data_IF_903098358412
#
_entry.id   IF_903098358412
#
_cell.length_a   1.000
_cell.length_b   1.000
_cell.length_c   1.000
_cell.angle_alpha   90.00
_cell.angle_beta   90.00
_cell.angle_gamma   90.00
#
_symmetry.space_group_name_H-M   'P 1'
#
loop_
_entity.id
_entity.type
_entity.pdbx_description
1 polymer ?
#
# COMPACT_ATOMS: atom_id res chain seq x y z
N UNK A 1 24.84 0.43 -11.14
CA UNK A 1 24.12 -0.63 -10.66
C UNK A 1 23.09 0.08 -9.78
N UNK A 2 21.84 0.00 -10.45
CA UNK A 2 21.33 0.67 -9.19
C UNK A 2 20.60 -0.62 -8.45
N UNK A 3 20.90 -0.02 -6.95
CA UNK A 3 20.79 -1.18 -6.05
C UNK A 3 19.36 -1.72 -6.18
N UNK A 4 19.09 -3.10 -6.45
CA UNK A 4 17.92 -3.85 -6.12
C UNK A 4 17.35 -3.97 -5.15
N UNK A 5 17.45 -3.63 -4.21
CA UNK A 5 17.00 -2.69 -2.93
C UNK A 5 16.20 -1.51 -2.61
N UNK A 6 15.96 -0.46 -3.58
CA UNK A 6 15.89 0.30 -4.11
C UNK A 6 14.07 0.63 -4.28
N UNK A 7 14.07 -0.21 -4.54
CA UNK A 7 12.25 -0.81 -4.75
C UNK A 7 11.42 -1.59 -4.57
N UNK A 8 10.71 -1.47 -3.74
CA UNK A 8 9.21 -2.58 -3.62
C UNK A 8 8.20 -2.20 -4.20
N UNK A 9 7.95 -3.72 -5.13
CA UNK A 9 6.29 -3.72 -5.07
C UNK A 9 5.39 -4.84 -4.43
N UNK A 10 4.01 -3.84 -4.84
CA UNK A 10 3.16 -4.50 -4.45
C UNK A 10 1.86 -4.64 -5.00
N UNK A 11 0.94 -5.50 -4.84
CA UNK A 11 0.06 -5.78 -5.48
C UNK A 11 -1.23 -5.40 -4.60
N UNK A 12 -1.83 -4.83 -5.64
CA UNK A 12 -3.31 -4.18 -4.82
C UNK A 12 -4.54 -4.69 -6.18
N UNK A 13 -5.71 -4.92 -5.82
CA UNK A 13 -6.88 -4.85 -6.94
C UNK A 13 -7.96 -3.63 -6.49
N UNK A 14 -8.33 -3.36 -7.52
CA UNK A 14 -9.82 -2.21 -8.05
C UNK A 14 -10.73 -2.68 -8.31
N UNK A 15 -12.00 -2.10 -7.49
CA UNK A 15 -13.41 -3.01 -7.76
C UNK A 15 -13.89 -1.40 -8.56
N UNK A 16 -14.58 -1.91 -9.19
CA UNK A 16 -15.49 -0.37 -9.97
C UNK A 16 -16.86 -1.54 -9.96
N UNK A 17 -17.65 -0.56 -9.64
CA UNK A 17 -19.37 -0.88 -9.71
C UNK A 17 -19.92 0.10 -10.76
N UNK A 18 -19.97 1.11 -11.22
CA UNK A 18 -20.46 1.93 -12.11
C UNK A 18 -19.52 1.99 -13.26
N UNK A 19 -20.09 2.31 -14.80
CA UNK A 19 -19.95 2.55 -15.94
C UNK A 19 -18.66 4.28 -15.77
N UNK A 20 -17.58 4.43 -15.72
CA UNK A 20 -16.61 5.63 -15.74
C UNK A 20 -17.79 6.66 -17.03
N UNK A 21 -18.39 6.33 -18.01
CA UNK A 21 -19.08 6.80 -19.15
C UNK A 21 -20.28 7.20 -19.00
N UNK A 22 -21.43 7.09 -17.85
CA UNK A 22 -22.52 7.59 -18.21
C UNK A 22 -23.09 7.14 -16.28
N UNK A 23 -22.17 6.86 -15.48
CA UNK A 23 -22.39 6.61 -13.91
C UNK A 23 -23.13 5.46 -13.42
N UNK A 24 -23.93 4.82 -14.28
CA UNK A 24 -24.82 3.70 -13.88
C UNK A 24 -24.11 2.27 -13.25
N UNK A 25 -25.03 1.93 -12.82
CA UNK A 25 -24.51 0.51 -11.80
C UNK A 25 -24.63 -0.97 -13.30
N UNK A 26 -22.79 -1.38 -12.93
CA UNK A 26 -22.87 -2.67 -13.67
C UNK A 26 -23.75 -3.47 -13.16
N UNK A 27 -23.71 -4.39 -14.02
CA UNK A 27 -24.30 -5.79 -13.72
C UNK A 27 -23.68 -6.76 -13.08
N UNK A 28 -22.55 -6.85 -13.00
CA UNK A 28 -21.18 -6.75 -12.51
C UNK A 28 -20.25 -6.02 -12.52
N UNK A 29 -19.34 -6.30 -10.82
CA UNK A 29 -17.97 -5.94 -10.54
C UNK A 29 -16.89 -5.80 -11.68
N UNK A 30 -16.19 -5.20 -12.31
CA UNK A 30 -15.22 -5.27 -12.67
C UNK A 30 -13.95 -5.28 -12.09
N UNK A 31 -13.21 -6.10 -11.54
CA UNK A 31 -11.98 -6.30 -10.79
C UNK A 31 -11.00 -6.72 -11.55
N UNK A 32 -9.82 -5.72 -11.20
CA UNK A 32 -8.92 -5.72 -11.59
C UNK A 32 -7.65 -5.85 -10.79
N UNK A 33 -6.36 -6.89 -11.11
CA UNK A 33 -5.08 -6.91 -10.43
C UNK A 33 -4.25 -6.35 -10.63
N UNK A 34 -3.28 -4.55 -10.33
CA UNK A 34 -2.39 -4.20 -10.43
C UNK A 34 -1.20 -4.22 -9.44
N UNK A 35 0.12 -3.47 -10.02
CA UNK A 35 0.83 -3.52 -8.95
C UNK A 35 1.86 -2.12 -8.93
N UNK A 36 2.04 -1.58 -8.05
CA UNK A 36 2.48 -0.48 -7.72
C UNK A 36 3.88 -0.45 -7.14
N UNK A 37 4.97 0.53 -7.91
CA UNK A 37 6.21 0.49 -7.22
C UNK A 37 6.48 1.35 -6.03
N UNK A 38 7.13 1.59 -5.00
CA UNK A 38 7.33 2.33 -4.28
C UNK A 38 8.83 2.02 -3.67
N UNK A 39 9.36 3.56 -4.08
CA UNK A 39 10.52 3.97 -3.51
C UNK A 39 10.68 4.00 -2.34
N UNK A 40 12.10 3.52 -2.08
CA UNK A 40 12.46 3.25 -0.48
C UNK A 40 12.33 4.53 0.25
N UNK A 41 13.58 5.29 -0.23
CA UNK A 41 13.36 6.91 0.54
C UNK A 41 11.96 7.62 0.90
N UNK A 42 11.38 7.55 -0.79
CA UNK A 42 9.82 7.90 -0.51
C UNK A 42 9.37 7.15 1.06
N UNK A 43 9.08 6.00 0.87
CA UNK A 43 8.35 4.97 1.88
C UNK A 43 9.50 5.49 3.24
N UNK A 44 10.23 5.31 3.51
CA UNK A 44 11.26 6.04 4.89
C UNK A 44 10.83 7.46 4.95
N UNK A 45 10.60 7.89 3.91
CA UNK A 45 10.36 9.50 4.72
C UNK A 45 8.75 9.93 4.73
N UNK A 46 7.98 8.70 5.06
CA UNK A 46 6.54 8.78 4.92
C UNK A 46 5.90 9.39 6.74
N UNK A 47 6.94 8.45 7.56
CA UNK A 47 6.34 9.01 9.12
C UNK A 47 7.67 8.56 9.68
N UNK A 48 7.58 9.07 10.67
CA UNK A 48 8.71 8.87 11.49
C UNK A 48 8.38 6.98 12.76
N UNK A 49 9.33 6.02 11.66
CA UNK A 49 9.00 4.63 11.80
C UNK A 49 9.24 4.37 13.10
N UNK A 50 10.71 4.71 13.54
CA UNK A 50 11.24 4.72 14.76
C UNK A 50 10.58 5.06 16.26
N UNK A 51 9.83 5.98 16.05
CA UNK A 51 8.40 6.30 17.19
C UNK A 51 7.26 5.70 17.23
N UNK A 52 6.91 4.53 16.18
CA UNK A 52 5.88 4.02 15.93
C UNK A 52 5.83 3.21 17.39
N UNK A 53 4.79 3.27 18.59
CA UNK A 53 5.15 2.73 19.85
C UNK A 53 4.62 0.90 19.40
N UNK A 54 4.04 0.41 18.69
CA UNK A 54 3.72 -0.81 18.34
C UNK A 54 3.38 -1.38 16.71
N UNK A 55 3.07 -2.85 16.88
CA UNK A 55 2.83 -3.02 15.26
C UNK A 55 2.10 -3.05 14.59
N UNK A 56 0.71 -3.10 15.38
CA UNK A 56 -0.36 -2.59 14.83
C UNK A 56 -0.74 -1.20 14.40
N UNK A 57 0.12 -0.27 14.61
CA UNK A 57 -0.07 1.31 14.69
C UNK A 57 1.13 1.39 13.13
N UNK A 58 2.23 0.20 13.27
CA UNK A 58 2.80 0.15 12.27
C UNK A 58 1.94 0.09 10.63
N UNK A 59 1.33 -1.16 11.04
CA UNK A 59 0.51 -1.71 9.47
C UNK A 59 -0.40 -0.79 8.84
N UNK A 60 -0.70 -0.10 10.54
CA UNK A 60 -2.45 0.48 10.17
C UNK A 60 -1.54 2.46 9.36
N UNK A 61 -0.29 2.60 9.31
CA UNK A 61 0.40 3.78 8.85
C UNK A 61 0.38 3.29 7.15
N UNK A 62 1.23 1.90 7.06
CA UNK A 62 1.55 1.41 5.91
C UNK A 62 0.20 1.47 5.06
N UNK A 63 -0.82 1.05 5.43
CA UNK A 63 -2.14 0.56 4.58
C UNK A 63 -2.61 2.41 4.66
N UNK A 64 -2.51 3.17 5.38
CA UNK A 64 -3.17 4.47 5.24
C UNK A 64 -2.31 4.86 4.30
N UNK A 65 -1.03 4.81 4.07
CA UNK A 65 0.00 5.73 3.15
C UNK A 65 -0.01 5.11 1.92
N UNK A 66 -0.42 3.59 1.65
CA UNK A 66 -0.32 2.59 0.53
C UNK A 66 -2.00 3.72 -0.32
N UNK A 67 -2.81 3.50 0.74
CA UNK A 67 -3.76 4.05 -0.03
C UNK A 67 -4.35 5.55 -0.57
N UNK A 68 -3.35 6.50 0.04
CA UNK A 68 -3.46 7.44 -0.01
C UNK A 68 -2.31 7.74 -1.45
N UNK A 69 -1.09 7.02 -1.44
CA UNK A 69 -0.78 7.32 -2.18
C UNK A 69 -1.32 6.47 -3.89
N UNK A 70 -2.31 5.66 -3.63
CA UNK A 70 -2.98 4.82 -4.96
C UNK A 70 -4.24 6.04 -5.02
N UNK A 71 -4.70 6.81 -3.93
CA UNK A 71 -5.58 7.71 -4.43
C UNK A 71 -5.20 8.61 -5.17
N UNK A 72 -3.78 9.61 -5.30
CA UNK A 72 -3.31 10.92 -5.80
C UNK A 72 -2.55 10.16 -7.12
N UNK A 73 -2.08 8.90 -7.27
CA UNK A 73 -1.53 8.53 -8.65
C UNK A 73 -3.17 8.16 -9.23
N UNK A 74 -3.56 6.71 -8.99
CA UNK A 74 -4.97 6.71 -9.76
C UNK A 74 -5.77 7.98 -10.18
N UNK A 75 -6.07 8.79 -9.76
CA UNK A 75 -7.27 9.59 -10.16
C UNK A 75 -8.64 8.80 -10.24
N UNK A 76 -9.00 7.82 -9.36
CA UNK A 76 -10.06 6.79 -9.99
C UNK A 76 -10.93 6.84 -9.11
N UNK A 77 -11.96 7.77 -9.17
CA UNK A 77 -13.17 8.97 -8.35
C UNK A 77 -14.02 7.14 -8.11
N UNK A 78 -13.69 6.66 -8.41
CA UNK A 78 -15.66 5.50 -8.64
C UNK A 78 -14.63 4.50 -8.39
N UNK A 79 -13.71 3.96 -8.36
CA UNK A 79 -12.97 2.38 -7.90
C UNK A 79 -12.44 2.58 -6.02
N UNK A 80 -12.73 1.39 -5.68
CA UNK A 80 -12.39 0.83 -4.14
C UNK A 80 -10.98 -0.02 -4.68
N UNK A 81 -10.11 0.13 -3.98
CA UNK A 81 -9.00 -0.12 -3.54
C UNK A 81 -8.88 -1.56 -2.69
N UNK A 82 -8.60 -2.85 -2.78
CA UNK A 82 -8.29 -3.81 -1.82
C UNK A 82 -6.49 -4.05 -1.81
N UNK A 83 -6.13 -4.05 -0.64
CA UNK A 83 -4.79 -4.47 -0.72
C UNK A 83 -4.57 -5.91 -0.13
N UNK A 84 -4.03 -6.56 -0.15
CA UNK A 84 -3.86 -8.07 0.55
C UNK A 84 -3.00 -7.63 1.58
N UNK A 85 -3.50 -8.65 2.81
CA UNK A 85 -2.95 -7.96 3.97
C UNK A 85 -1.28 -8.61 3.67
N UNK A 86 -0.84 -9.42 3.18
CA UNK A 86 0.52 -10.00 2.91
C UNK A 86 1.56 -8.97 2.30
N UNK A 87 0.84 -7.96 1.40
CA UNK A 87 1.52 -6.89 0.93
C UNK A 87 1.82 -5.98 1.82
N UNK A 88 0.62 -5.17 3.10
CA UNK A 88 1.23 -4.79 4.09
C UNK A 88 2.37 -5.31 4.70
N UNK A 89 2.01 -6.42 5.02
CA UNK A 89 3.35 -7.24 5.56
C UNK A 89 4.68 -7.63 4.95
N UNK A 90 4.54 -7.27 3.52
CA UNK A 90 6.15 -7.64 3.07
C UNK A 90 6.33 -6.10 3.32
N UNK A 91 5.71 -5.12 2.63
CA UNK A 91 6.32 -3.53 2.96
C UNK A 91 6.05 -2.95 4.22
N UNK A 92 5.79 -4.15 5.44
CA UNK A 92 6.53 -3.54 6.97
C UNK A 92 8.06 -4.37 6.85
N UNK A 93 7.98 -5.21 6.62
CA UNK A 93 9.40 -6.37 6.97
C UNK A 93 10.19 -5.45 5.68
N UNK A 94 10.04 -4.89 4.93
CA UNK A 94 10.79 -4.23 4.31
C UNK A 94 11.42 -3.16 4.56
N UNK A 95 11.01 -1.69 5.28
CA UNK A 95 10.76 -0.73 6.42
C UNK A 95 11.67 -1.35 7.60
N UNK A 96 11.15 -2.31 7.97
CA UNK A 96 11.91 -2.75 9.53
C UNK A 96 13.34 -2.88 8.96
N UNK A 97 13.70 -4.24 7.76
CA UNK A 97 14.88 -4.22 7.71
C UNK A 97 15.58 -3.33 6.85
N UNK A 98 15.06 -1.99 6.20
CA UNK A 98 15.85 -0.96 5.75
C UNK A 98 16.35 -0.02 6.60
N UNK A 99 15.45 -0.19 8.28
CA UNK A 99 15.67 1.14 9.69
C UNK A 99 16.63 0.15 10.38
N UNK A 100 16.67 -1.30 10.19
CA UNK A 100 17.35 -2.24 11.38
C UNK A 100 17.04 -1.86 12.84
N UNK A 101 15.44 -2.22 12.37
CA UNK A 101 14.33 -2.12 13.35
C UNK A 101 14.19 -3.57 14.00
N UNK A 102 13.82 -4.04 15.30
CA UNK A 102 12.91 -5.45 15.31
C UNK A 102 12.01 -4.43 16.40
N UNK A 103 10.42 -4.60 16.02
CA UNK A 103 9.45 -4.79 17.20
C UNK A 103 9.04 -5.99 17.75
N UNK A 104 8.75 -5.99 19.03
CA UNK A 104 8.41 -7.39 19.06
C UNK A 104 7.03 -7.72 19.10
N UNK A 105 7.04 -8.70 17.78
CA UNK A 105 5.25 -9.30 18.54
C UNK A 105 4.99 -9.51 19.84
N UNK A 106 3.82 -8.79 20.25
CA UNK A 106 3.65 -9.10 21.81
C UNK A 106 2.27 -10.66 21.57
N UNK A 107 3.08 -10.90 22.69
CA UNK A 107 2.24 -12.29 22.95
C UNK A 107 0.90 -11.76 23.67
#
# INVERSE_FOLDING_TARGET
MEDATEYIKINYQTTENRCGCCNQFLEKPIVEDKTFEFNKKVLLDWEDWKNLEYQHDFEYQIEYHILEVLNDYTNLDNKKFYIPEEETSKLRNYILEALNINYPDKI
#
